data_IF_921151850294
#
_entry.id   IF_921151850294
#
_cell.length_a   1.000
_cell.length_b   1.000
_cell.length_c   1.000
_cell.angle_alpha   90.00
_cell.angle_beta   90.00
_cell.angle_gamma   90.00
#
_symmetry.space_group_name_H-M   'P 1'
#
loop_
_entity.id
_entity.type
_entity.pdbx_description
1 polymer ?
#
# COMPACT_ATOMS: atom_id res chain seq x y z
N UNK A 1 14.86 10.40 5.89
CA UNK A 1 15.87 9.38 4.90
C UNK A 1 14.15 9.78 3.58
N UNK A 2 14.49 9.72 2.81
CA UNK A 2 13.70 10.32 1.71
C UNK A 2 13.38 8.89 0.85
N UNK A 3 11.91 8.61 1.47
CA UNK A 3 11.02 7.13 1.00
C UNK A 3 10.01 7.27 -0.02
N UNK A 4 10.52 6.57 -1.06
CA UNK A 4 9.34 6.74 -2.03
C UNK A 4 9.06 5.29 -2.27
N UNK A 5 7.90 4.56 -2.98
CA UNK A 5 7.84 3.53 -3.10
C UNK A 5 6.48 4.31 -4.72
N UNK A 6 6.41 3.08 -5.73
CA UNK A 6 5.41 3.43 -6.66
C UNK A 6 5.28 2.11 -7.32
N UNK A 7 4.38 1.61 -7.30
CA UNK A 7 3.78 0.38 -7.56
C UNK A 7 2.22 0.34 -8.83
N UNK A 8 3.25 -0.12 -10.30
CA UNK A 8 2.18 -0.20 -11.52
C UNK A 8 1.23 -1.09 -10.82
N UNK A 9 -0.34 -0.86 -11.49
CA UNK A 9 -1.50 -1.42 -11.25
C UNK A 9 -1.77 -2.40 -11.93
N UNK A 10 -1.25 -4.13 -11.77
CA UNK A 10 -1.78 -5.15 -13.13
C UNK A 10 -3.10 -5.51 -13.18
N UNK A 11 -3.54 -6.28 -13.71
CA UNK A 11 -4.79 -7.27 -13.53
C UNK A 11 -5.22 -8.08 -12.82
N UNK A 12 -3.87 -8.50 -11.80
CA UNK A 12 -4.60 -9.03 -10.93
C UNK A 12 -4.76 -8.23 -9.55
N UNK A 13 -4.65 -7.05 -9.78
CA UNK A 13 -4.78 -6.13 -8.53
C UNK A 13 -6.17 -5.40 -8.70
N UNK A 14 -6.78 -5.95 -9.65
CA UNK A 14 -8.14 -5.47 -10.52
C UNK A 14 -9.11 -6.11 -9.56
N UNK A 15 -10.43 -4.92 -8.89
CA UNK A 15 -11.60 -5.84 -8.66
C UNK A 15 -12.25 -6.38 -10.06
N UNK A 16 -13.54 -6.99 -10.05
CA UNK A 16 -14.27 -7.48 -11.15
C UNK A 16 -15.28 -5.85 -11.98
N UNK A 17 -14.78 -4.99 -11.49
CA UNK A 17 -15.16 -3.49 -12.18
C UNK A 17 -13.77 -3.09 -12.88
N UNK A 18 -12.64 -3.78 -13.08
CA UNK A 18 -12.02 -3.24 -13.59
C UNK A 18 -10.90 -1.80 -13.01
N UNK A 19 -11.11 -2.28 -11.89
CA UNK A 19 -10.39 -0.81 -10.58
C UNK A 19 -9.71 -1.17 -9.38
N UNK A 20 -8.63 -0.60 -8.86
CA UNK A 20 -7.83 -1.12 -7.88
C UNK A 20 -8.67 -1.51 -6.68
N UNK A 21 -8.17 -2.84 -6.25
CA UNK A 21 -8.94 -3.74 -5.14
C UNK A 21 -8.64 -2.89 -4.07
N UNK A 22 -9.46 -2.57 -3.07
CA UNK A 22 -8.98 -1.39 -1.95
C UNK A 22 -8.27 -2.31 -1.30
N UNK A 23 -8.50 -3.43 -0.37
CA UNK A 23 -7.79 -4.56 0.04
C UNK A 23 -6.18 -4.44 -0.84
N UNK A 24 -6.17 -4.71 -2.25
CA UNK A 24 -4.60 -5.28 -2.39
C UNK A 24 -3.83 -3.09 -1.98
N UNK A 25 -4.55 -2.63 -2.58
CA UNK A 25 -3.92 -0.37 -1.64
C UNK A 25 -3.50 -0.47 -0.28
N UNK A 26 -4.39 -1.16 0.78
CA UNK A 26 -4.53 -1.74 1.86
C UNK A 26 -2.92 -2.11 2.34
N UNK A 27 -2.61 -3.31 1.66
CA UNK A 27 -1.64 -4.81 1.67
C UNK A 27 -0.77 -3.26 1.04
N UNK A 28 -0.28 -2.85 0.04
CA UNK A 28 0.85 -1.85 -0.38
C UNK A 28 1.08 -0.99 1.06
N UNK A 29 0.53 -0.45 1.26
CA UNK A 29 0.26 0.48 2.34
C UNK A 29 1.31 -0.09 3.66
N UNK A 30 0.82 -0.97 4.07
CA UNK A 30 1.48 -1.76 5.21
C UNK A 30 2.64 -2.22 5.03
N UNK A 31 2.66 -2.74 3.88
CA UNK A 31 4.46 -3.31 3.65
C UNK A 31 4.94 -2.02 3.22
N UNK A 32 5.02 -0.88 2.78
CA UNK A 32 5.80 0.23 2.79
C UNK A 32 6.02 0.73 4.03
N UNK A 33 5.02 0.51 4.65
CA UNK A 33 5.17 1.25 5.95
C UNK A 33 5.70 0.79 7.37
N UNK A 34 5.59 -0.77 7.17
CA UNK A 34 6.13 -2.02 8.20
C UNK A 34 7.86 -1.78 7.72
N UNK A 35 8.31 -1.68 6.27
CA UNK A 35 9.48 -1.37 5.64
C UNK A 35 10.45 -0.60 6.58
N UNK A 36 9.60 1.19 6.28
CA UNK A 36 10.12 2.43 6.79
C UNK A 36 10.47 2.30 8.23
N UNK A 37 9.21 1.44 8.93
CA UNK A 37 9.40 1.56 10.52
C UNK A 37 10.47 1.00 10.71
N UNK A 38 10.89 -0.63 10.12
CA UNK A 38 11.64 -1.37 10.72
C UNK A 38 13.41 -0.30 10.39
N UNK A 39 13.59 0.29 9.15
CA UNK A 39 14.50 0.97 8.97
C UNK A 39 14.81 2.10 10.11
N UNK A 40 13.45 3.12 10.39
CA UNK A 40 13.56 4.23 11.26
C UNK A 40 13.74 3.51 12.38
N UNK A 41 13.27 2.29 12.87
CA UNK A 41 13.60 2.17 14.33
C UNK A 41 15.02 1.25 14.38
N UNK A 42 15.33 0.50 13.44
CA UNK A 42 16.40 -0.15 13.78
C UNK A 42 16.30 -1.65 14.34
N UNK A 43 14.76 -1.90 14.16
CA UNK A 43 14.12 -3.32 14.80
C UNK A 43 13.49 -3.83 13.86
N UNK A 44 14.00 -5.28 13.18
CA UNK A 44 13.47 -6.39 11.96
C UNK A 44 11.64 -6.73 13.08
N UNK A 45 11.66 -6.91 14.33
CA UNK A 45 10.58 -7.28 15.19
C UNK A 45 9.36 -6.12 15.12
N UNK A 46 9.00 -5.62 14.25
CA UNK A 46 7.54 -4.86 14.38
C UNK A 46 6.20 -5.43 13.92
N UNK A 47 5.05 -5.05 14.22
CA UNK A 47 3.96 -4.99 13.99
C UNK A 47 3.10 -4.05 14.19
N UNK A 48 2.21 -3.95 12.74
CA UNK A 48 1.22 -3.20 12.43
C UNK A 48 -0.06 -3.29 13.77
N UNK A 49 -0.02 -2.35 14.70
CA UNK A 49 -0.71 -2.22 15.62
C UNK A 49 -2.35 -1.70 15.63
N UNK A 50 -2.48 -0.35 14.39
CA UNK A 50 -3.54 0.25 14.45
C UNK A 50 -3.13 0.80 12.79
N UNK A 51 -4.67 0.50 11.93
CA UNK A 51 -4.52 1.60 11.00
C UNK A 51 -5.69 2.77 11.17
N UNK A 52 -4.97 3.90 10.81
CA UNK A 52 -6.76 4.73 11.15
C UNK A 52 -7.40 4.86 10.09
N UNK A 53 -8.47 5.65 9.88
CA UNK A 53 -9.38 5.67 8.80
C UNK A 53 -8.44 6.22 7.63
N UNK A 54 -9.29 5.92 6.57
CA UNK A 54 -8.66 5.50 5.22
C UNK A 54 -9.91 6.07 4.06
N UNK A 55 -9.91 7.00 3.96
CA UNK A 55 -10.66 7.84 2.47
C UNK A 55 -10.32 7.29 1.19
N UNK A 56 -10.85 6.61 0.53
CA UNK A 56 -10.54 6.27 -0.98
C UNK A 56 -11.33 7.23 -1.47
N UNK A 57 -10.89 8.38 -2.15
CA UNK A 57 -11.25 9.90 -2.81
C UNK A 57 -10.96 9.17 -4.33
N UNK A 58 -9.98 8.75 -4.93
CA UNK A 58 -9.99 7.73 -6.16
C UNK A 58 -9.68 7.05 -6.41
N UNK A 59 -10.03 6.06 -7.74
CA UNK A 59 -9.89 4.33 -7.98
C UNK A 59 -8.47 4.94 -8.92
N UNK A 60 -7.74 3.38 -8.88
CA UNK A 60 -6.76 3.61 -9.70
C UNK A 60 -7.07 2.53 -10.93
N UNK A 61 -6.27 2.99 -12.11
CA UNK A 61 -7.08 1.39 -13.22
C UNK A 61 -5.79 0.82 -13.28
N UNK A 62 -6.00 -0.25 -14.25
CA UNK A 62 -4.94 -1.10 -14.91
C UNK A 62 -3.94 0.28 -15.94
N UNK A 63 -2.40 -0.10 -15.89
CA UNK A 63 -1.09 1.04 -16.45
C UNK A 63 -1.16 1.97 -15.32
N UNK A 64 -1.52 2.38 -14.94
CA UNK A 64 -1.77 3.55 -13.46
C UNK A 64 -0.50 3.28 -12.75
N UNK A 65 0.03 4.39 -12.50
CA UNK A 65 1.43 4.46 -11.21
C UNK A 65 1.49 5.18 -10.25
#
# INVERSE_FOLDING_TARGET
>A
MNFHTRKWVKPEDLNPNGTLFGGSLLRWIDEEAAIYAIVQLENPHVVTKYISEINFVSSAKQGDI
#
